data_IF_656935223150
#
_entry.id   IF_656935223150
#
_cell.length_a   1.000
_cell.length_b   1.000
_cell.length_c   1.000
_cell.angle_alpha   90.00
_cell.angle_beta   90.00
_cell.angle_gamma   90.00
#
_symmetry.space_group_name_H-M   'P 1'
#
loop_
_entity.id
_entity.type
_entity.pdbx_description
1 polymer ?
#
# COMPACT_ATOMS: atom_id res chain seq x y z
N UNK A 1 38.39 -38.89 -19.41
CA UNK A 1 37.34 -39.71 -18.54
C UNK A 1 37.17 -39.37 -17.20
N UNK A 2 36.86 -38.09 -16.97
CA UNK A 2 36.60 -37.50 -15.40
C UNK A 2 35.71 -37.52 -14.26
N UNK A 3 35.29 -37.89 -13.95
CA UNK A 3 33.48 -38.58 -12.80
C UNK A 3 33.54 -37.24 -12.17
N UNK A 4 32.42 -36.68 -11.93
CA UNK A 4 31.97 -35.24 -11.25
C UNK A 4 31.42 -36.63 -9.99
N UNK A 5 32.09 -35.99 -9.21
CA UNK A 5 31.84 -36.27 -7.82
C UNK A 5 30.70 -35.30 -6.99
N UNK A 6 29.69 -36.08 -6.97
CA UNK A 6 28.39 -35.82 -6.10
C UNK A 6 28.38 -35.76 -4.66
N UNK A 7 28.69 -34.41 -3.81
CA UNK A 7 28.49 -34.41 -2.15
C UNK A 7 27.39 -34.96 -2.07
N UNK A 8 27.27 -36.02 -1.23
CA UNK A 8 26.18 -36.71 -0.73
C UNK A 8 26.59 -36.03 1.00
N UNK A 9 25.86 -35.27 1.70
CA UNK A 9 25.80 -34.82 2.75
C UNK A 9 24.96 -36.00 4.11
N UNK A 10 26.08 -36.44 4.59
CA UNK A 10 25.73 -37.63 5.83
C UNK A 10 24.28 -36.24 6.68
N UNK A 11 23.54 -36.61 7.09
CA UNK A 11 22.89 -36.42 8.53
C UNK A 11 22.60 -37.01 9.69
N UNK A 12 23.67 -36.69 10.46
CA UNK A 12 23.65 -37.82 11.84
C UNK A 12 22.38 -37.43 12.76
N UNK A 13 21.13 -38.00 12.94
CA UNK A 13 20.30 -37.57 13.81
C UNK A 13 20.77 -37.51 15.45
N UNK A 14 20.72 -36.58 16.26
CA UNK A 14 20.49 -36.71 17.54
C UNK A 14 19.03 -36.50 18.20
N UNK A 15 18.72 -37.60 18.28
CA UNK A 15 17.01 -37.27 19.38
C UNK A 15 17.65 -36.50 20.58
N UNK A 16 16.81 -35.65 20.44
CA UNK A 16 16.40 -34.72 21.71
C UNK A 16 14.73 -33.92 21.57
N UNK A 17 14.33 -34.52 22.24
CA UNK A 17 12.96 -34.47 21.98
C UNK A 17 12.56 -33.24 22.66
N UNK A 18 11.59 -32.33 21.60
CA UNK A 18 11.00 -31.19 21.38
C UNK A 18 10.76 -30.65 19.82
N UNK A 19 9.57 -31.17 19.26
CA UNK A 19 9.11 -30.82 18.08
C UNK A 19 9.29 -29.81 18.03
N UNK A 20 10.31 -29.28 17.44
CA UNK A 20 9.85 -27.79 16.94
C UNK A 20 10.13 -28.46 14.96
N UNK A 21 8.96 -28.32 14.41
CA UNK A 21 8.58 -28.41 12.79
C UNK A 21 9.80 -27.27 12.27
N UNK A 22 11.18 -27.34 11.92
CA UNK A 22 11.81 -26.91 11.09
C UNK A 22 11.01 -26.73 9.89
N UNK A 23 10.66 -25.49 9.33
CA UNK A 23 10.04 -25.24 8.03
C UNK A 23 11.27 -24.95 7.08
N UNK A 24 11.61 -25.65 6.44
CA UNK A 24 12.29 -25.68 5.25
C UNK A 24 11.77 -24.90 4.29
N UNK A 25 11.68 -23.33 4.17
CA UNK A 25 11.20 -22.90 3.04
C UNK A 25 12.75 -23.01 1.74
N UNK A 26 12.09 -24.01 1.23
CA UNK A 26 12.39 -23.91 -0.73
C UNK A 26 12.14 -22.84 -1.11
N UNK A 27 13.18 -21.88 -1.10
CA UNK A 27 13.51 -20.80 -1.64
C UNK A 27 13.72 -21.07 -3.44
N UNK A 28 12.40 -20.38 -3.78
CA UNK A 28 12.27 -20.54 -5.25
C UNK A 28 12.89 -19.52 -5.64
N UNK A 29 14.32 -20.07 -6.60
CA UNK A 29 14.93 -18.23 -7.21
C UNK A 29 13.98 -17.96 -7.99
N UNK A 30 13.70 -16.97 -7.82
CA UNK A 30 12.81 -15.87 -7.93
C UNK A 30 13.23 -15.57 -10.18
N UNK A 31 12.06 -15.57 -10.49
CA UNK A 31 11.77 -15.58 -11.42
C UNK A 31 13.04 -14.30 -12.54
N UNK A 32 13.57 -14.75 -13.09
CA UNK A 32 14.73 -13.79 -13.49
C UNK A 32 14.24 -12.51 -13.89
N UNK A 33 14.16 -11.55 -13.51
CA UNK A 33 13.95 -9.92 -14.07
C UNK A 33 14.50 -9.83 -15.73
N UNK A 34 13.14 -9.72 -16.39
CA UNK A 34 13.82 -9.15 -18.28
C UNK A 34 14.21 -8.33 -18.26
N UNK A 35 15.19 -8.18 -18.90
CA UNK A 35 16.06 -6.72 -19.50
C UNK A 35 15.58 -6.51 -20.57
N UNK A 36 14.84 -4.98 -20.29
CA UNK A 36 14.50 -3.95 -21.19
C UNK A 36 16.16 -2.95 -21.67
N UNK A 37 15.90 -2.71 -23.13
CA UNK A 37 16.61 -2.15 -23.87
C UNK A 37 15.75 -0.67 -24.15
N UNK A 38 16.47 0.40 -23.66
CA UNK A 38 16.00 1.63 -23.66
C UNK A 38 16.99 2.07 -25.45
N UNK A 39 15.91 2.89 -26.45
CA UNK A 39 16.44 3.36 -27.14
C UNK A 39 15.31 4.72 -27.37
N UNK A 40 15.19 5.42 -26.49
CA UNK A 40 13.87 6.74 -26.35
C UNK A 40 14.45 7.72 -26.63
N UNK A 41 14.59 8.62 -27.99
CA UNK A 41 14.88 10.17 -28.11
C UNK A 41 13.85 10.91 -27.46
N UNK A 42 14.27 12.39 -27.06
CA UNK A 42 13.25 13.05 -26.84
C UNK A 42 13.39 13.95 -25.48
N UNK A 43 12.70 13.67 -25.08
CA UNK A 43 12.16 14.18 -23.53
C UNK A 43 13.06 13.66 -22.44
N UNK A 44 13.93 14.24 -21.58
CA UNK A 44 14.92 13.62 -20.68
C UNK A 44 13.74 13.39 -19.78
N UNK A 45 13.36 13.76 -19.36
CA UNK A 45 11.63 13.89 -18.08
C UNK A 45 11.09 12.48 -18.60
N UNK A 46 10.54 11.96 -19.90
CA UNK A 46 9.53 11.54 -20.24
C UNK A 46 10.82 9.65 -19.63
N UNK A 47 11.70 10.02 -20.50
CA UNK A 47 12.65 8.66 -20.63
C UNK A 47 13.00 8.39 -19.08
N UNK A 48 13.63 9.59 -18.08
CA UNK A 48 13.85 8.87 -16.78
C UNK A 48 12.83 8.06 -16.02
N UNK A 49 11.62 8.90 -16.03
CA UNK A 49 10.39 8.46 -15.76
C UNK A 49 10.12 7.21 -15.87
N UNK A 50 9.89 6.71 -17.57
CA UNK A 50 10.01 5.42 -17.60
C UNK A 50 10.93 4.39 -17.22
N UNK A 51 11.97 4.63 -17.69
CA UNK A 51 13.21 4.00 -16.64
C UNK A 51 13.05 3.41 -15.46
N UNK A 52 12.75 4.54 -14.36
CA UNK A 52 12.06 4.33 -13.09
C UNK A 52 11.20 3.62 -12.76
N UNK A 53 9.77 4.08 -13.31
CA UNK A 53 8.79 3.33 -13.34
C UNK A 53 8.93 1.70 -13.71
N UNK A 54 9.83 1.17 -14.57
CA UNK A 54 9.97 -0.34 -15.07
C UNK A 54 10.75 -1.14 -14.35
N UNK A 55 11.62 0.31 -13.51
CA UNK A 55 12.75 -0.59 -12.41
C UNK A 55 11.68 -0.98 -11.37
N UNK A 56 11.08 0.36 -11.01
CA UNK A 56 9.91 -0.18 -9.81
C UNK A 56 9.09 -1.38 -9.40
N UNK A 57 8.46 -1.83 -10.74
CA UNK A 57 7.68 -2.34 -11.20
C UNK A 57 7.70 -3.94 -10.46
N UNK A 58 9.24 -4.10 -10.78
CA UNK A 58 9.92 -5.48 -9.91
C UNK A 58 10.34 -6.55 -10.97
N UNK A 59 9.41 -6.33 -12.65
CA UNK A 59 9.48 -7.31 -13.44
C UNK A 59 10.51 -7.01 -13.92
N UNK A 60 11.21 -5.96 -14.53
CA UNK A 60 12.29 -5.43 -15.23
C UNK A 60 13.48 -4.94 -14.36
N UNK A 61 14.55 -4.91 -15.51
CA UNK A 61 16.01 -4.35 -15.42
C UNK A 61 16.65 -3.54 -16.77
N UNK A 62 16.88 -2.35 -16.55
CA UNK A 62 17.12 -1.83 -17.63
C UNK A 62 18.45 -2.30 -17.75
N UNK A 63 19.42 -2.48 -18.99
CA UNK A 63 20.63 -3.37 -19.51
C UNK A 63 20.88 -2.85 -21.20
N UNK A 64 21.97 -2.98 -21.39
CA UNK A 64 22.11 -2.52 -23.38
C UNK A 64 21.96 -3.46 -24.44
N UNK A 65 21.42 -4.84 -23.65
CA UNK A 65 21.14 -6.04 -24.64
C UNK A 65 19.61 -6.51 -23.57
N UNK A 66 18.52 -6.69 -24.05
CA UNK A 66 17.42 -6.75 -24.09
C UNK A 66 16.33 -7.51 -24.25
N UNK A 67 15.55 -8.89 -24.02
CA UNK A 67 14.52 -9.03 -24.60
C UNK A 67 13.06 -8.75 -25.40
N UNK A 68 13.41 -7.11 -24.68
CA UNK A 68 12.12 -6.53 -24.86
C UNK A 68 13.13 -5.10 -25.25
N UNK A 69 12.39 -4.22 -26.74
CA UNK A 69 13.37 -3.10 -27.02
C UNK A 69 12.70 -2.32 -27.15
N UNK A 70 13.15 -0.79 -26.26
CA UNK A 70 11.68 0.53 -26.18
C UNK A 70 12.65 0.92 -27.26
N UNK A 71 12.23 1.62 -28.44
CA UNK A 71 12.63 2.75 -29.50
C UNK A 71 11.47 3.75 -29.69
N UNK A 72 12.20 4.53 -30.34
CA UNK A 72 11.07 6.12 -30.55
C UNK A 72 11.63 7.01 -30.13
N UNK A 73 10.47 8.04 -30.35
CA UNK A 73 10.63 9.33 -29.95
C UNK A 73 9.80 9.58 -28.95
N UNK A 74 10.28 10.33 -27.99
CA UNK A 74 9.13 10.85 -26.79
C UNK A 74 8.41 11.95 -27.00
N UNK A 75 7.07 12.08 -27.18
CA UNK A 75 5.99 13.39 -27.89
C UNK A 75 5.52 12.98 -29.23
N UNK A 76 6.25 11.53 -29.68
CA UNK A 76 5.52 10.99 -30.99
C UNK A 76 4.78 9.58 -30.18
N UNK A 77 5.67 8.83 -31.34
CA UNK A 77 5.31 7.72 -31.53
C UNK A 77 6.52 6.62 -30.41
N UNK A 78 6.37 5.84 -29.38
CA UNK A 78 7.44 5.01 -28.64
C UNK A 78 6.89 3.81 -28.82
N UNK A 79 7.92 2.74 -29.02
CA UNK A 79 6.64 1.40 -28.84
C UNK A 79 8.00 0.30 -28.75
N UNK A 80 7.46 -0.39 -27.36
CA UNK A 80 8.17 -1.97 -27.04
C UNK A 80 7.68 -3.03 -27.76
N UNK A 81 8.67 -3.49 -27.91
CA UNK A 81 8.77 -5.09 -28.82
C UNK A 81 9.61 -6.09 -27.83
N UNK A 82 9.09 -7.45 -28.05
CA UNK A 82 9.84 -8.22 -27.10
C UNK A 82 9.02 -9.97 -27.39
N UNK A 83 9.61 -10.60 -27.05
CA UNK A 83 8.80 -12.08 -26.54
C UNK A 83 7.48 -12.52 -27.55
N UNK A 84 7.69 -11.50 -29.03
CA UNK A 84 6.19 -11.98 -30.03
C UNK A 84 5.37 -11.07 -29.74
N UNK A 85 5.53 -9.67 -29.03
CA UNK A 85 4.73 -8.72 -28.51
C UNK A 85 5.50 -7.60 -29.22
N UNK A 86 4.09 -6.78 -29.65
CA UNK A 86 4.47 -5.34 -29.49
C UNK A 86 3.32 -4.17 -29.06
N UNK A 87 3.93 -2.64 -28.74
CA UNK A 87 2.57 -1.86 -28.20
C UNK A 87 3.60 -0.90 -28.15
N UNK A 88 2.38 0.37 -28.70
CA UNK A 88 2.92 1.88 -29.33
C UNK A 88 1.74 2.67 -28.13
N UNK A 89 2.83 3.36 -27.90
CA UNK A 89 2.47 4.42 -26.66
C UNK A 89 2.18 5.46 -28.75
N UNK A 90 1.41 6.76 -27.92
CA UNK A 90 1.45 7.95 -29.43
C UNK A 90 0.95 9.03 -28.52
N UNK A 91 1.74 9.42 -27.60
CA UNK A 91 1.57 10.72 -26.60
C UNK A 91 2.21 12.00 -27.00
N UNK A 92 1.76 12.79 -27.55
CA UNK A 92 2.11 14.59 -27.25
C UNK A 92 1.61 14.73 -25.73
N UNK A 93 2.64 15.93 -25.31
CA UNK A 93 3.04 16.62 -24.06
C UNK A 93 3.32 18.19 -24.61
N UNK A 94 2.88 18.68 -23.60
CA UNK A 94 3.35 20.21 -23.43
C UNK A 94 4.16 20.97 -22.54
N UNK A 95 4.82 19.65 -21.41
CA UNK A 95 5.55 20.29 -20.58
C UNK A 95 6.45 18.98 -19.71
N UNK A 96 6.59 19.12 -18.74
CA UNK A 96 7.56 18.01 -18.30
C UNK A 96 6.81 17.21 -17.29
N UNK A 97 5.61 17.70 -16.81
CA UNK A 97 4.74 16.95 -15.98
C UNK A 97 3.70 16.07 -16.69
N UNK A 98 3.26 16.38 -17.86
CA UNK A 98 2.90 15.73 -19.15
C UNK A 98 4.02 14.66 -19.82
N UNK A 99 5.31 14.95 -20.11
CA UNK A 99 6.29 14.10 -20.23
C UNK A 99 6.37 12.94 -19.35
N UNK A 100 6.13 13.43 -17.41
CA UNK A 100 6.40 12.19 -16.71
C UNK A 100 5.19 11.26 -17.01
N UNK A 101 4.39 11.81 -16.99
CA UNK A 101 2.79 11.06 -16.68
C UNK A 101 2.72 10.43 -18.09
N UNK A 102 3.21 10.60 -19.16
CA UNK A 102 2.86 9.73 -20.66
C UNK A 102 3.96 8.64 -20.56
N UNK A 103 5.20 9.01 -19.33
CA UNK A 103 6.16 7.71 -18.99
C UNK A 103 5.73 6.78 -18.17
N UNK A 104 4.83 7.19 -17.54
CA UNK A 104 4.20 6.21 -16.04
C UNK A 104 3.13 5.31 -16.85
N UNK A 105 2.30 5.85 -17.71
CA UNK A 105 1.41 5.30 -18.53
C UNK A 105 2.04 4.08 -19.31
N UNK A 106 2.96 4.67 -20.09
CA UNK A 106 3.85 3.74 -21.37
C UNK A 106 4.68 2.52 -20.45
N UNK A 107 4.85 2.74 -18.75
CA UNK A 107 5.40 1.74 -18.01
C UNK A 107 4.69 0.89 -18.11
N UNK A 108 3.23 1.51 -16.78
CA UNK A 108 2.33 0.32 -16.83
C UNK A 108 1.68 -0.62 -18.36
N UNK A 109 1.74 0.02 -19.31
CA UNK A 109 1.35 -0.71 -20.45
C UNK A 109 2.36 -1.78 -20.72
N UNK A 110 3.67 -1.26 -20.65
CA UNK A 110 4.91 -2.37 -20.39
C UNK A 110 4.58 -3.52 -19.49
N UNK A 111 4.62 -3.45 -18.64
CA UNK A 111 4.11 -4.20 -17.11
C UNK A 111 3.32 -5.14 -17.76
N UNK A 112 1.69 -4.38 -18.43
CA UNK A 112 0.34 -4.97 -18.34
C UNK A 112 1.07 -6.28 -19.65
N UNK A 113 1.71 -5.77 -20.65
CA UNK A 113 1.88 -6.45 -21.96
C UNK A 113 3.07 -7.36 -21.97
N UNK A 114 4.31 -7.12 -21.23
CA UNK A 114 5.57 -8.06 -20.84
C UNK A 114 5.66 -8.90 -19.80
N UNK A 115 4.95 -8.29 -18.55
CA UNK A 115 4.64 -9.72 -17.29
C UNK A 115 3.50 -10.56 -17.40
N UNK A 116 3.92 -11.57 -16.64
CA UNK A 116 3.07 -12.40 -16.67
C UNK A 116 2.39 -12.81 -15.62
N UNK A 117 1.06 -12.11 -15.61
CA UNK A 117 -0.17 -11.05 -15.74
C UNK A 117 0.30 -10.04 -14.49
N UNK A 118 1.26 -9.32 -14.46
CA UNK A 118 1.69 -8.35 -13.72
C UNK A 118 0.30 -6.94 -14.06
N UNK A 119 0.67 -6.04 -13.02
CA UNK A 119 -0.75 -5.07 -13.46
C UNK A 119 0.35 -3.84 -12.92
N UNK A 120 0.64 -2.45 -13.56
CA UNK A 120 1.02 -1.44 -13.74
C UNK A 120 0.52 -0.73 -12.52
N UNK A 121 1.14 0.33 -11.77
CA UNK A 121 0.77 1.20 -10.82
C UNK A 121 2.37 2.56 -10.51
N UNK A 122 2.19 2.58 -11.79
CA UNK A 122 3.00 4.26 -11.76
C UNK A 122 1.96 5.63 -12.01
N UNK A 123 1.21 4.90 -12.65
CA UNK A 123 0.14 6.03 -13.07
C UNK A 123 -0.35 6.19 -11.40
N UNK A 124 -0.43 5.43 -10.39
CA UNK A 124 -1.41 5.42 -9.32
C UNK A 124 -0.38 6.58 -8.39
N UNK A 125 -1.44 7.17 -7.41
CA UNK A 125 -1.12 8.40 -6.22
C UNK A 125 -0.52 7.55 -5.07
N UNK A 126 0.39 8.04 -4.08
CA UNK A 126 0.37 7.87 -3.10
C UNK A 126 0.25 9.30 -2.09
N UNK A 127 -0.54 9.07 -1.15
CA UNK A 127 -0.55 10.11 -0.10
C UNK A 127 -0.15 9.57 1.33
N UNK A 128 0.64 10.95 1.88
CA UNK A 128 1.61 10.58 3.06
C UNK A 128 1.16 11.72 3.86
N UNK A 129 1.58 12.10 5.24
CA UNK A 129 1.58 12.64 5.86
C UNK A 129 2.86 13.88 6.40
N UNK A 130 3.18 14.64 6.23
CA UNK A 130 4.24 15.39 6.68
C UNK A 130 3.95 15.86 7.84
N UNK A 131 4.99 15.35 9.29
CA UNK A 131 4.35 15.66 10.51
C UNK A 131 5.68 17.01 11.19
N UNK A 132 5.42 18.21 11.19
CA UNK A 132 6.09 19.40 11.21
C UNK A 132 5.93 19.74 13.22
N UNK A 133 5.10 19.13 13.72
CA UNK A 133 4.83 18.92 15.35
C UNK A 133 4.00 18.16 15.79
N UNK A 134 3.63 18.51 16.91
CA UNK A 134 2.49 17.98 18.21
C UNK A 134 1.17 17.95 17.42
N UNK A 135 0.98 19.17 16.64
CA UNK A 135 -0.21 19.59 16.33
C UNK A 135 -0.22 19.78 15.08
N UNK A 136 0.84 20.24 14.48
CA UNK A 136 1.09 20.36 12.73
C UNK A 136 1.76 18.95 12.26
N UNK A 137 0.41 18.73 11.64
CA UNK A 137 0.63 17.51 10.01
C UNK A 137 0.02 17.64 8.95
N UNK A 138 0.48 17.64 7.80
CA UNK A 138 -0.22 17.94 6.38
C UNK A 138 0.07 16.74 5.48
N UNK A 139 -1.01 16.84 4.82
CA UNK A 139 -1.02 15.65 3.27
C UNK A 139 -0.40 16.28 2.49
N UNK A 140 0.08 15.47 1.59
CA UNK A 140 1.09 15.87 0.47
C UNK A 140 0.68 14.43 -0.47
N UNK A 141 0.80 14.23 -1.34
CA UNK A 141 0.70 13.26 -2.37
C UNK A 141 2.01 13.19 -3.28
N UNK A 142 2.26 12.30 -4.13
CA UNK A 142 3.59 12.00 -5.12
C UNK A 142 2.55 11.04 -5.87
N UNK A 143 3.85 10.43 -7.34
CA UNK A 143 3.50 9.42 -7.73
C UNK A 143 4.65 8.68 -7.04
N UNK A 144 4.41 6.82 -7.42
CA UNK A 144 5.42 5.83 -7.24
C UNK A 144 7.31 6.52 -7.33
N UNK A 145 6.99 6.89 -7.88
CA UNK A 145 8.47 7.15 -8.83
C UNK A 145 8.85 8.64 -8.03
N UNK A 146 8.39 8.95 -6.72
CA UNK A 146 8.63 10.13 -5.58
C UNK A 146 8.58 11.60 -6.33
N UNK A 147 8.07 11.66 -7.74
CA UNK A 147 7.88 13.03 -8.34
C UNK A 147 6.98 13.74 -8.11
N UNK A 148 6.29 14.99 -8.76
CA UNK A 148 5.08 15.83 -8.75
C UNK A 148 5.00 15.93 -7.14
N UNK A 149 5.43 15.85 -5.91
CA UNK A 149 4.68 16.32 -5.13
C UNK A 149 3.93 17.24 -5.03
N UNK A 150 3.52 16.94 -4.25
CA UNK A 150 2.18 18.24 -4.19
C UNK A 150 1.71 18.33 -2.43
N UNK A 151 1.53 19.48 -1.95
CA UNK A 151 0.67 19.42 -0.83
C UNK A 151 -0.59 19.46 -1.01
N UNK A 152 -1.32 18.65 0.22
CA UNK A 152 -3.06 18.77 0.03
C UNK A 152 -3.80 19.42 0.35
N UNK A 153 -3.31 19.48 1.95
CA UNK A 153 -3.78 20.50 3.37
C UNK A 153 -2.68 21.71 3.37
N UNK A 154 -2.96 22.48 3.93
CA UNK A 154 -2.43 23.61 4.79
C UNK A 154 -2.94 24.50 5.94
N UNK A 155 -3.66 23.32 6.37
CA UNK A 155 -4.57 24.20 7.56
C UNK A 155 -3.41 24.47 9.14
N UNK A 156 -2.26 24.18 8.99
CA UNK A 156 -1.86 24.38 10.21
C UNK A 156 -1.97 23.66 11.55
N UNK A 157 -2.77 22.55 11.14
CA UNK A 157 -3.56 21.60 12.32
C UNK A 157 -3.19 20.59 11.71
N UNK A 158 -3.42 19.21 12.87
CA UNK A 158 -3.23 17.61 12.50
C UNK A 158 -3.96 17.19 11.16
N UNK A 159 -3.43 16.68 10.01
CA UNK A 159 -4.10 16.09 9.17
C UNK A 159 -3.47 14.77 9.09
N UNK A 160 -3.94 13.57 9.34
CA UNK A 160 -3.19 12.82 9.63
C UNK A 160 -4.23 11.33 9.02
N UNK A 161 -3.72 9.70 8.69
CA UNK A 161 -4.11 8.71 8.35
C UNK A 161 -5.08 8.90 7.19
N UNK A 162 -4.50 9.36 6.08
CA UNK A 162 -5.06 8.94 4.36
C UNK A 162 -5.63 7.72 4.32
N UNK A 163 -6.27 8.04 3.52
CA UNK A 163 -7.57 6.47 2.93
C UNK A 163 -7.92 6.96 1.70
N UNK A 164 -7.33 6.49 0.27
CA UNK A 164 -8.34 6.36 -0.78
C UNK A 164 -9.50 6.05 -0.71
N UNK A 165 -10.18 6.92 -1.62
CA UNK A 165 -11.65 6.04 -2.24
C UNK A 165 -10.88 5.07 -3.63
N UNK A 166 -11.87 4.29 -4.05
CA UNK A 166 -11.91 3.45 -5.08
C UNK A 166 -11.59 4.62 -6.26
N UNK A 167 -12.61 5.26 -6.28
CA UNK A 167 -12.24 6.19 -7.77
C UNK A 167 -10.92 6.87 -7.58
N UNK A 168 -9.76 6.69 -6.75
CA UNK A 168 -8.50 7.45 -6.70
C UNK A 168 -8.78 8.87 -7.13
N UNK A 169 -9.57 9.57 -6.92
CA UNK A 169 -9.50 11.01 -6.45
C UNK A 169 -9.89 11.74 -4.65
N UNK A 170 -11.00 11.06 -4.89
CA UNK A 170 -10.87 11.24 -3.10
C UNK A 170 -10.23 10.55 -2.20
N UNK A 171 -9.41 11.36 -1.27
CA UNK A 171 -8.87 11.27 0.00
C UNK A 171 -9.67 11.32 1.14
N UNK A 172 -9.67 9.89 2.13
CA UNK A 172 -10.36 10.74 3.67
C UNK A 172 -8.98 10.25 4.59
N UNK A 173 -9.58 11.50 5.75
CA UNK A 173 -8.34 11.83 6.39
C UNK A 173 -8.83 12.15 7.86
N UNK A 174 -8.13 12.36 8.98
CA UNK A 174 -8.50 12.65 10.35
C UNK A 174 -8.09 13.93 9.95
N UNK A 175 -8.70 15.22 10.78
CA UNK A 175 -8.44 15.93 10.77
C UNK A 175 -8.69 16.85 12.18
N UNK A 176 -8.07 18.05 12.83
CA UNK A 176 -8.73 18.56 13.71
C UNK A 176 -9.37 20.21 13.25
N UNK A 177 -10.33 20.11 14.48
CA UNK A 177 -10.92 21.35 14.36
C UNK A 177 -11.30 22.15 15.99
N UNK A 178 -10.71 22.81 16.86
CA UNK A 178 -11.01 23.23 17.71
C UNK A 178 -11.01 22.10 18.89
N UNK A 179 -9.87 21.13 18.38
CA UNK A 179 -8.95 20.05 19.64
C UNK A 179 -10.31 18.84 19.53
N UNK A 180 -11.02 18.90 18.38
CA UNK A 180 -12.00 18.13 18.22
C UNK A 180 -11.22 17.01 17.06
N UNK A 181 -11.38 15.69 16.67
CA UNK A 181 -11.17 15.05 15.69
C UNK A 181 -12.21 15.30 14.98
N UNK A 182 -12.00 14.90 13.69
CA UNK A 182 -13.13 15.07 12.50
C UNK A 182 -12.69 14.19 11.41
N UNK A 183 -13.53 13.65 11.09
CA UNK A 183 -13.35 13.03 9.35
C UNK A 183 -13.93 13.56 8.14
N UNK A 184 -13.09 13.98 7.45
CA UNK A 184 -13.13 14.89 6.27
C UNK A 184 -12.53 13.62 5.00
N UNK A 185 -13.42 13.96 3.50
CA UNK A 185 -13.39 14.02 2.54
C UNK A 185 -12.86 14.60 1.77
N UNK A 186 -11.58 15.31 0.86
CA UNK A 186 -11.01 15.98 -0.15
C UNK A 186 -10.75 15.55 -1.19
N UNK A 187 -11.42 16.05 -2.47
CA UNK A 187 -11.05 15.60 -3.60
C UNK A 187 -9.55 16.37 -4.13
N UNK A 188 -8.66 15.38 -4.49
CA UNK A 188 -6.83 15.57 -4.49
C UNK A 188 -7.09 16.83 -5.87
N UNK A 189 -7.57 16.44 -6.41
CA UNK A 189 -7.31 17.00 -8.14
C UNK A 189 -8.50 18.82 -7.84
N UNK A 190 -9.59 18.98 -7.41
CA UNK A 190 -10.33 20.14 -7.15
C UNK A 190 -9.85 21.05 -5.77
N UNK A 191 -9.75 20.04 -5.14
CA UNK A 191 -8.89 20.57 -3.08
C UNK A 191 -10.46 21.38 -3.09
N UNK A 192 -11.79 20.49 -3.54
CA UNK A 192 -13.07 20.60 -2.50
C UNK A 192 -13.10 19.46 -1.53
N UNK A 193 -13.34 20.25 -0.44
CA UNK A 193 -13.57 19.16 1.18
C UNK A 193 -14.44 19.55 1.66
N UNK A 194 -15.02 18.16 2.36
CA UNK A 194 -16.18 17.94 2.62
C UNK A 194 -15.62 17.40 4.15
N UNK A 195 -16.33 18.10 5.70
CA UNK A 195 -16.78 17.13 6.55
C UNK A 195 -17.55 16.37 6.50
N UNK A 196 -17.21 14.57 7.46
CA UNK A 196 -18.52 13.87 7.22
C UNK A 196 -19.29 13.42 8.15
N UNK A 197 -19.41 14.99 8.90
CA UNK A 197 -20.00 15.07 10.13
C UNK A 197 -20.17 15.39 11.43
N UNK A 198 -20.17 16.11 12.11
CA UNK A 198 -20.06 16.69 13.69
C UNK A 198 -20.19 15.39 14.78
N UNK A 199 -19.77 14.81 15.26
CA UNK A 199 -20.35 13.97 16.14
C UNK A 199 -19.78 14.61 17.54
N UNK A 200 -20.66 14.17 18.66
CA UNK A 200 -20.21 14.79 20.02
C UNK A 200 -18.59 14.45 20.52
N UNK A 201 -18.28 13.54 20.31
CA UNK A 201 -17.42 13.11 21.11
C UNK A 201 -15.63 12.85 20.05
N UNK A 202 -15.90 13.29 18.63
CA UNK A 202 -15.05 13.23 17.35
C UNK A 202 -15.51 12.25 16.71
N UNK A 203 -14.61 11.76 15.29
CA UNK A 203 -14.61 11.31 14.67
C UNK A 203 -13.23 10.89 13.84
N UNK A 204 -12.93 9.24 14.15
CA UNK A 204 -11.90 9.45 12.98
C UNK A 204 -11.64 8.07 12.22
N UNK A 205 -10.21 7.98 11.32
CA UNK A 205 -10.28 6.35 10.96
C UNK A 205 -10.93 6.57 9.35
N UNK A 206 -11.40 7.26 8.75
CA UNK A 206 -12.50 6.78 7.65
C UNK A 206 -12.04 5.96 6.56
N UNK A 207 -12.73 5.20 6.13
CA UNK A 207 -12.62 4.29 4.94
C UNK A 207 -13.33 4.31 4.05
N UNK A 208 -13.43 4.64 2.77
CA UNK A 208 -14.86 4.36 1.91
C UNK A 208 -15.15 3.08 1.25
N UNK A 209 -15.80 2.25 1.22
CA UNK A 209 -16.26 0.99 0.90
C UNK A 209 -15.74 1.17 -0.35
N UNK A 210 -15.90 -0.28 -1.42
CA UNK A 210 -15.05 -0.34 -2.62
C UNK A 210 -16.17 0.13 -4.04
N UNK A 211 -17.38 0.10 -3.74
CA UNK A 211 -18.24 0.63 -4.60
C UNK A 211 -19.09 2.30 -4.31
N UNK A 212 -18.01 2.88 -3.48
CA UNK A 212 -18.17 4.73 -3.07
C UNK A 212 -19.20 4.62 -2.36
N UNK A 213 -20.38 4.00 -1.67
CA UNK A 213 -21.90 4.12 -1.42
C UNK A 213 -21.69 4.64 0.01
N UNK A 214 -20.57 3.90 0.79
CA UNK A 214 -20.71 4.03 2.59
C UNK A 214 -19.10 4.11 2.85
N UNK A 215 -19.36 5.02 4.20
CA UNK A 215 -17.79 4.71 4.67
C UNK A 215 -17.61 3.97 5.72
N UNK A 216 -16.70 3.35 6.68
CA UNK A 216 -16.16 2.84 7.96
C UNK A 216 -15.40 3.98 8.60
N UNK A 217 -16.33 4.19 9.52
CA UNK A 217 -15.77 5.19 10.42
C UNK A 217 -15.82 5.10 11.77
N UNK A 218 -14.54 5.69 12.56
CA UNK A 218 -14.33 5.45 14.21
C UNK A 218 -14.90 6.64 14.78
N UNK A 219 -16.37 6.08 15.87
CA UNK A 219 -16.99 7.47 16.15
C UNK A 219 -16.97 7.03 17.86
N UNK A 220 -16.42 8.14 18.48
CA UNK A 220 -16.56 7.71 20.19
C UNK A 220 -17.93 8.46 20.85
N UNK A 221 -19.46 7.78 19.81
CA UNK A 221 -20.39 8.62 20.05
C UNK A 221 -21.14 8.34 21.77
N UNK A 222 -20.95 7.19 21.87
CA UNK A 222 -21.26 6.39 23.10
C UNK A 222 -20.20 6.05 24.34
N UNK A 223 -19.14 6.87 24.33
CA UNK A 223 -17.96 7.20 25.49
C UNK A 223 -16.72 6.70 24.57
N UNK A 224 -16.64 5.48 24.15
CA UNK A 224 -15.11 5.11 23.89
C UNK A 224 -15.58 4.71 21.97
N UNK A 225 -14.13 4.66 21.45
CA UNK A 225 -13.93 5.08 19.69
C UNK A 225 -14.84 3.85 19.31
N UNK A 226 -15.76 3.05 18.50
CA UNK A 226 -16.35 2.30 17.89
C UNK A 226 -16.44 1.91 16.87
N UNK A 227 -16.70 0.56 15.80
CA UNK A 227 -16.71 0.81 14.47
C UNK A 227 -18.34 1.42 14.09
N UNK A 228 -18.30 2.26 13.22
CA UNK A 228 -19.66 2.47 12.35
C UNK A 228 -19.11 2.19 11.13
N UNK A 229 -20.83 1.81 10.39
CA UNK A 229 -20.93 2.60 9.37
C UNK A 229 -21.85 3.33 8.33
N UNK A 230 -21.37 4.50 7.64
CA UNK A 230 -22.15 5.74 7.49
C UNK A 230 -22.46 5.24 5.98
N UNK A 231 -23.61 5.55 5.87
CA UNK A 231 -24.14 5.58 4.40
C UNK A 231 -24.05 6.84 3.77
N UNK A 232 -22.91 7.21 2.61
CA UNK A 232 -22.65 8.90 2.01
C UNK A 232 -23.58 9.14 1.80
N UNK A 233 -25.30 8.89 1.35
CA UNK A 233 -26.42 9.53 0.50
C UNK A 233 -27.27 10.02 1.50
N UNK A 234 -27.44 9.34 2.89
CA UNK A 234 -28.44 9.67 3.46
C UNK A 234 -27.83 9.99 4.68
N UNK A 235 -26.84 10.07 4.84
CA UNK A 235 -26.13 10.34 6.60
C UNK A 235 -26.47 9.38 7.56
N UNK A 236 -27.03 8.59 6.82
CA UNK A 236 -27.49 7.46 8.44
C UNK A 236 -25.82 6.42 8.82
N UNK A 237 -25.98 6.80 10.06
CA UNK A 237 -24.90 5.65 10.77
C UNK A 237 -25.75 3.91 11.53
N UNK A 238 -24.65 3.21 10.93
CA UNK A 238 -25.16 1.79 11.71
C UNK A 238 -24.02 1.73 12.04
N UNK A 239 -24.24 1.02 13.58
CA UNK A 239 -22.81 0.92 14.59
C UNK A 239 -22.53 -0.69 14.29
N UNK A 240 -21.26 -0.76 14.11
CA UNK A 240 -20.60 -2.20 13.86
C UNK A 240 -20.20 -3.24 14.74
N UNK A 241 -19.52 -2.48 15.93
CA UNK A 241 -19.22 -3.08 17.27
C UNK A 241 -19.54 -2.48 18.79
N UNK A 242 -19.39 -3.45 19.56
CA UNK A 242 -20.10 -2.85 20.89
C UNK A 242 -19.00 -3.32 21.87
N UNK A 243 -18.06 -2.55 22.10
CA UNK A 243 -16.24 -3.44 22.90
C UNK A 243 -16.63 -2.35 23.99
N UNK A 244 -17.76 -2.13 25.20
CA UNK A 244 -17.41 -1.58 26.63
C UNK A 244 -15.97 -0.77 27.03
N UNK A 245 -15.14 -1.48 27.20
CA UNK A 245 -13.97 -1.56 27.52
C UNK A 245 -12.89 -1.02 26.12
N UNK A 246 -12.73 -1.58 25.35
CA UNK A 246 -11.84 -1.30 24.07
C UNK A 246 -12.28 -0.25 22.98
N UNK A 247 -11.28 0.07 22.60
CA UNK A 247 -11.11 1.37 21.76
C UNK A 247 -10.84 0.61 20.34
N UNK A 248 -11.67 0.54 19.10
CA UNK A 248 -11.32 0.60 17.48
C UNK A 248 -10.95 1.43 17.28
N UNK A 249 -9.61 1.40 15.94
CA UNK A 249 -9.26 1.96 14.87
C UNK A 249 -9.00 1.54 13.67
N UNK A 250 -8.73 2.64 12.91
CA UNK A 250 -7.83 2.19 11.86
C UNK A 250 -8.42 1.26 10.67
N UNK A 251 -10.08 1.50 10.72
CA UNK A 251 -10.75 0.33 9.49
C UNK A 251 -10.36 0.49 7.87
N UNK A 252 -10.29 -0.99 7.78
CA UNK A 252 -10.14 -0.81 6.12
C UNK A 252 -11.67 -2.07 5.41
N UNK A 253 -11.50 -1.64 4.06
CA UNK A 253 -12.63 -2.70 3.40
C UNK A 253 -12.45 -3.87 2.93
N UNK A 254 -12.55 -4.55 2.71
CA UNK A 254 -12.37 -5.97 2.01
C UNK A 254 -12.64 -5.88 0.48
N UNK A 255 -11.51 -6.44 -0.59
CA UNK A 255 -12.22 -5.80 -2.20
C UNK A 255 -13.92 -5.99 -2.29
N UNK A 256 -14.56 -7.33 -1.83
CA UNK A 256 -15.92 -7.16 -2.01
C UNK A 256 -17.02 -6.43 -1.40
N UNK A 257 -16.55 -5.88 -0.39
CA UNK A 257 -16.95 -5.01 0.21
C UNK A 257 -17.81 -5.43 1.36
N UNK A 258 -17.55 -6.98 1.82
CA UNK A 258 -18.51 -7.63 2.72
C UNK A 258 -17.84 -7.42 3.79
N UNK A 259 -16.57 -7.51 4.32
CA UNK A 259 -16.26 -7.54 5.88
C UNK A 259 -15.01 -6.17 5.57
N UNK A 260 -14.89 -5.60 7.05
CA UNK A 260 -14.53 -4.61 7.66
C UNK A 260 -12.96 -4.86 8.69
N UNK A 261 -11.59 -5.23 8.33
CA UNK A 261 -10.30 -5.35 9.13
C UNK A 261 -10.74 -4.20 10.10
N UNK A 262 -10.50 -4.25 11.02
CA UNK A 262 -9.88 -2.64 11.89
C UNK A 262 -9.24 -3.44 13.36
N UNK A 263 -8.94 -2.53 13.96
CA UNK A 263 -7.98 -2.71 15.41
C UNK A 263 -8.92 -2.33 16.53
N UNK A 264 -8.55 -3.35 17.25
CA UNK A 264 -9.66 -2.96 18.56
C UNK A 264 -8.18 -4.33 19.65
N UNK A 265 -8.51 -3.27 20.69
CA UNK A 265 -7.77 -3.55 22.25
C UNK A 265 -8.51 -4.38 23.19
N UNK A 266 -9.01 -5.01 22.45
CA UNK A 266 -10.39 -5.81 23.85
C UNK A 266 -9.55 -6.72 24.36
N UNK A 267 -8.50 -6.67 23.77
CA UNK A 267 -7.50 -8.38 24.81
C UNK A 267 -6.67 -7.84 24.98
N UNK A 268 -6.04 -6.67 25.83
CA UNK A 268 -5.15 -5.44 26.24
C UNK A 268 -4.22 -4.92 25.43
N UNK A 269 -4.15 -5.91 24.23
CA UNK A 269 -3.18 -4.94 23.32
C UNK A 269 -3.98 -5.07 21.82
N UNK A 270 -3.47 -4.32 20.95
CA UNK A 270 -4.22 -4.00 19.86
C UNK A 270 -4.22 -5.23 18.75
N UNK A 271 -5.46 -5.66 18.16
CA UNK A 271 -5.19 -6.86 17.21
C UNK A 271 -6.23 -6.12 16.35
N UNK A 272 -5.60 -7.12 15.18
CA UNK A 272 -6.76 -7.02 13.76
C UNK A 272 -8.31 -7.38 13.72
N UNK A 273 -9.13 -7.22 13.78
CA UNK A 273 -10.04 -7.73 13.93
C UNK A 273 -11.02 -7.89 12.86
N UNK A 274 -12.17 -8.70 11.92
CA UNK A 274 -12.86 -8.91 11.18
C UNK A 274 -14.22 -9.00 11.32
N UNK A 275 -15.00 -7.98 10.74
CA UNK A 275 -16.29 -7.03 11.12
C UNK A 275 -17.14 -7.95 9.77
N UNK A 276 -17.66 -9.23 9.96
CA UNK A 276 -18.64 -9.07 9.00
C UNK A 276 -20.00 -8.26 8.63
N UNK A 277 -20.17 -7.07 7.83
CA UNK A 277 -20.84 -6.01 7.25
C UNK A 277 -22.31 -6.75 7.79
N UNK A 278 -22.98 -7.70 6.99
CA UNK A 278 -24.20 -7.93 7.19
C UNK A 278 -24.53 -8.53 8.47
N UNK A 279 -23.62 -9.37 8.72
CA UNK A 279 -24.03 -9.94 10.57
C UNK A 279 -23.60 -8.94 11.59
N UNK A 280 -22.44 -8.17 11.54
CA UNK A 280 -22.13 -7.72 12.15
C UNK A 280 -21.35 -8.18 13.69
N UNK A 281 -21.11 -9.42 12.62
CA UNK A 281 -20.29 -10.11 14.15
C UNK A 281 -18.81 -10.05 13.45
N UNK A 282 -18.00 -10.11 14.47
CA UNK A 282 -16.52 -9.78 14.60
C UNK A 282 -15.61 -11.25 14.73
N UNK A 283 -14.65 -11.40 14.76
CA UNK A 283 -13.82 -12.40 14.51
C UNK A 283 -12.50 -11.79 14.97
N UNK A 284 -11.72 -12.31 15.47
CA UNK A 284 -10.24 -12.01 15.34
C UNK A 284 -9.69 -12.34 14.54
N UNK A 285 -8.82 -11.59 14.06
CA UNK A 285 -8.40 -12.14 12.51
C UNK A 285 -6.32 -12.46 13.42
N UNK A 286 -5.72 -11.78 14.48
CA UNK A 286 -4.33 -11.63 14.63
C UNK A 286 -4.43 -12.00 15.99
N UNK A 287 -3.37 -13.23 16.41
CA UNK A 287 -2.98 -13.63 17.54
C UNK A 287 -1.36 -13.84 17.82
N UNK A 288 -0.54 -13.80 16.63
CA UNK A 288 0.52 -13.76 16.89
C UNK A 288 0.98 -12.01 17.18
N UNK A 289 2.28 -11.76 17.45
CA UNK A 289 3.37 -10.52 17.97
C UNK A 289 2.27 -10.01 19.04
N UNK A 290 3.12 -8.73 19.61
CA UNK A 290 2.38 -8.25 20.54
C UNK A 290 1.04 -7.73 20.27
N UNK A 291 1.58 -6.53 19.21
CA UNK A 291 0.59 -5.37 18.57
C UNK A 291 0.13 -5.84 17.13
N UNK A 292 -0.77 -5.49 16.46
CA UNK A 292 -1.32 -5.75 15.40
C UNK A 292 -2.07 -4.62 14.90
N UNK A 293 -1.64 -3.73 13.95
CA UNK A 293 -2.01 -2.19 13.70
C UNK A 293 -2.37 -1.88 12.06
N UNK A 294 -2.63 -0.85 11.67
CA UNK A 294 -2.63 -0.41 10.35
C UNK A 294 -3.15 -1.62 9.17
N UNK A 295 -4.46 -2.49 8.96
CA UNK A 295 -4.38 -2.98 8.15
C UNK A 295 -4.89 -2.33 6.99
N UNK A 296 -4.58 -3.21 5.77
CA UNK A 296 -4.58 -2.98 4.46
C UNK A 296 -5.34 -4.34 3.70
N UNK A 297 -6.19 -3.78 2.97
CA UNK A 297 -6.48 -5.17 1.99
C UNK A 297 -6.68 -4.69 0.42
N UNK A 298 -5.47 -5.70 -0.26
CA UNK A 298 -5.56 -5.55 -1.60
C UNK A 298 -6.47 -6.63 -2.17
N UNK A 299 -6.54 -5.29 -3.54
CA UNK A 299 -7.39 -6.07 -4.50
C UNK A 299 -7.47 -7.40 -4.89
N UNK A 300 -6.42 -7.94 -4.53
CA UNK A 300 -6.40 -9.64 -5.06
C UNK A 300 -6.90 -10.53 -3.65
N UNK A 301 -7.11 -9.71 -2.36
CA UNK A 301 -7.77 -10.51 -0.99
C UNK A 301 -6.69 -10.73 -0.38
N UNK A 302 -5.27 -10.51 -0.82
CA UNK A 302 -4.44 -10.26 0.64
C UNK A 302 -4.63 -9.04 1.77
N UNK A 303 -4.30 -9.67 2.78
CA UNK A 303 -4.59 -8.43 4.32
C UNK A 303 -2.69 -8.31 4.47
N UNK A 304 -2.39 -7.07 4.56
CA UNK A 304 -0.95 -6.68 5.39
C UNK A 304 -1.49 -5.38 6.70
N UNK A 305 -0.22 -5.85 7.57
CA UNK A 305 -0.62 -4.70 8.86
C UNK A 305 0.99 -4.75 9.32
N UNK A 306 1.00 -3.72 9.84
CA UNK A 306 2.18 -3.61 10.99
C UNK A 306 1.99 -4.20 12.08
N UNK A 307 3.24 -5.44 12.54
CA UNK A 307 3.19 -6.37 13.48
C UNK A 307 4.20 -5.71 14.48
N UNK A 308 4.46 -5.88 16.03
CA UNK A 308 5.01 -5.68 16.68
C UNK A 308 5.62 -7.06 17.43
N UNK A 309 6.75 -7.79 17.21
CA UNK A 309 7.14 -8.69 17.07
C UNK A 309 9.01 -8.46 17.74
N UNK A 310 9.36 -9.72 18.87
CA UNK A 310 10.14 -9.70 19.65
C UNK A 310 10.52 -8.14 19.95
N UNK A 311 9.50 -7.03 20.15
CA UNK A 311 9.98 -5.55 20.15
C UNK A 311 10.36 -4.94 19.04
N UNK A 312 10.36 -5.13 17.92
CA UNK A 312 10.87 -4.22 16.83
C UNK A 312 9.56 -4.67 15.76
N UNK A 313 9.04 -2.75 15.33
CA UNK A 313 8.06 -3.38 14.38
C UNK A 313 8.36 -3.83 12.91
N UNK A 314 7.92 -4.87 11.79
CA UNK A 314 7.51 -5.52 11.27
C UNK A 314 6.42 -5.41 10.43
N UNK A 315 6.55 -5.38 8.66
CA UNK A 315 5.27 -5.50 7.96
C UNK A 315 4.83 -7.10 7.79
N UNK A 316 3.35 -7.74 8.12
CA UNK A 316 3.09 -8.96 7.83
C UNK A 316 2.48 -8.99 6.55
N UNK A 317 2.30 -9.82 6.04
CA UNK A 317 1.15 -9.95 4.72
C UNK A 317 0.65 -11.37 4.62
N UNK A 318 -0.85 -11.63 4.68
CA UNK A 318 -1.26 -12.86 4.24
C UNK A 318 -1.59 -13.15 2.74
N UNK A 319 -2.19 -14.52 2.94
CA UNK A 319 -2.14 -14.95 1.40
C UNK A 319 -3.87 -14.92 1.07
N UNK A 320 -4.58 -14.37 0.24
CA UNK A 320 -5.96 -14.57 0.30
C UNK A 320 -6.90 -15.84 0.53
N UNK A 321 -7.75 -15.74 1.41
CA UNK A 321 -8.38 -16.84 2.44
C UNK A 321 -7.31 -17.43 3.27
N UNK A 322 -5.92 -17.07 3.30
CA UNK A 322 -5.28 -17.93 3.88
C UNK A 322 -5.19 -17.61 5.49
N UNK A 323 -5.76 -16.71 6.07
CA UNK A 323 -5.92 -16.17 7.53
C UNK A 323 -4.40 -15.89 7.86
N UNK A 324 -4.24 -15.60 9.30
CA UNK A 324 -3.07 -15.25 10.14
C UNK A 324 -2.29 -17.04 9.64
N UNK A 325 -2.92 -17.74 9.20
CA UNK A 325 -1.55 -19.04 9.03
C UNK A 325 -0.97 -19.00 7.96
N UNK A 326 -1.05 -18.09 6.89
CA UNK A 326 -0.37 -18.07 5.78
C UNK A 326 0.05 -16.43 5.79
N UNK A 327 0.18 -15.79 6.66
CA UNK A 327 0.61 -14.86 6.74
C UNK A 327 2.73 -14.91 7.24
N UNK A 328 3.23 -14.55 6.71
CA UNK A 328 4.75 -13.94 6.51
C UNK A 328 5.06 -12.40 6.79
N UNK A 329 6.19 -12.31 6.99
CA UNK A 329 6.86 -11.21 7.05
C UNK A 329 7.40 -10.71 5.81
N UNK A 330 7.02 -9.31 5.39
CA UNK A 330 7.62 -9.23 4.22
C UNK A 330 8.63 -7.70 4.21
N UNK A 331 9.27 -7.29 5.42
CA UNK A 331 10.29 -6.51 5.57
C UNK A 331 10.54 -7.15 6.25
N UNK A 332 12.30 -6.74 7.05
CA UNK A 332 13.45 -7.25 7.52
C UNK A 332 12.71 -6.54 9.32
N UNK A 333 12.67 -7.19 10.86
CA UNK A 333 12.69 -6.05 11.42
C UNK A 333 12.89 -4.81 11.99
N UNK A 334 12.05 -3.57 12.12
CA UNK A 334 12.59 -2.61 12.72
C UNK A 334 11.80 -1.39 13.11
N UNK A 335 11.63 -0.56 12.39
CA UNK A 335 10.56 0.69 12.76
C UNK A 335 9.66 0.80 11.82
N UNK A 336 9.40 -0.49 11.42
CA UNK A 336 8.19 -0.36 10.31
C UNK A 336 6.99 -0.32 10.27
N UNK A 337 5.87 0.60 9.82
CA UNK A 337 4.42 1.09 9.98
C UNK A 337 3.67 1.39 8.79
N UNK A 338 2.21 1.32 9.22
CA UNK A 338 1.53 2.33 8.35
C UNK A 338 1.55 1.54 6.86
N UNK A 339 1.57 0.13 6.92
CA UNK A 339 1.36 -0.39 5.16
C UNK A 339 0.32 0.13 4.52
N UNK A 340 0.41 0.22 3.28
CA UNK A 340 -0.59 0.32 2.11
C UNK A 340 -0.58 -0.37 1.00
N UNK A 341 -0.97 -1.33 -0.07
CA UNK A 341 -1.16 -1.68 -0.79
C UNK A 341 -1.29 -0.97 -2.15
N UNK A 342 -0.20 -1.33 -3.29
CA UNK A 342 -0.59 -1.18 -4.21
C UNK A 342 -1.94 -1.49 -5.16
N UNK A 343 -1.74 -0.37 -6.24
CA UNK A 343 -2.90 -1.77 -7.36
C UNK A 343 -2.50 -2.59 -7.44
N UNK A 344 -1.46 -3.10 -8.00
CA UNK A 344 -0.89 -4.78 -8.79
C UNK A 344 -1.20 -5.54 -7.66
N UNK A 345 -1.50 -5.42 -6.22
CA UNK A 345 -1.22 -6.36 -5.00
C UNK A 345 0.18 -7.35 -4.59
N UNK A 346 0.91 -6.78 -5.50
CA UNK A 346 2.41 -7.18 -5.48
C UNK A 346 3.43 -6.24 -4.34
N UNK A 347 3.44 -4.75 -4.48
CA UNK A 347 3.94 -4.12 -4.21
C UNK A 347 3.06 -3.29 -2.75
N UNK A 348 3.64 -2.96 -1.93
CA UNK A 348 3.13 -1.85 -0.85
C UNK A 348 4.18 -1.05 -0.75
N UNK A 349 3.19 0.39 -0.08
CA UNK A 349 4.26 1.52 0.65
C UNK A 349 4.24 1.31 1.79
N UNK A 350 5.25 1.62 2.82
CA UNK A 350 5.18 1.63 4.43
C UNK A 350 6.10 2.85 4.82
N UNK A 351 5.91 3.21 5.91
CA UNK A 351 7.19 4.55 6.75
C UNK A 351 7.93 3.35 7.24
N UNK A 352 9.11 3.90 7.60
CA UNK A 352 9.83 3.29 8.10
C UNK A 352 11.35 4.78 8.45
N UNK A 353 11.71 5.37 9.95
CA UNK A 353 12.41 6.42 9.86
C UNK A 353 12.07 7.69 9.44
N UNK A 354 11.07 7.85 9.52
CA UNK A 354 10.68 9.20 8.97
C UNK A 354 10.49 9.46 7.40
N UNK A 355 10.53 8.20 6.75
CA UNK A 355 10.53 8.02 5.50
C UNK A 355 9.95 7.28 4.76
N UNK A 356 9.08 7.30 3.71
CA UNK A 356 8.12 6.23 2.33
C UNK A 356 9.13 5.26 1.83
N UNK A 357 8.73 4.37 2.11
CA UNK A 357 9.64 2.86 1.11
C UNK A 357 8.36 2.37 0.06
N UNK A 358 8.94 2.10 -0.92
CA UNK A 358 8.09 1.06 -1.56
C UNK A 358 8.49 -0.22 -1.64
N UNK A 359 8.19 -1.65 -1.16
CA UNK A 359 8.08 -2.34 -0.62
C UNK A 359 7.80 -3.94 -1.96
N UNK A 360 8.70 -4.30 -2.62
CA UNK A 360 8.16 -5.82 -3.37
C UNK A 360 7.82 -6.75 -2.03
N UNK A 361 6.46 -7.89 -1.75
CA UNK A 361 6.57 -8.45 -0.73
C UNK A 361 6.86 -9.56 -1.36
N UNK A 362 7.12 -9.94 -2.87
CA UNK A 362 7.41 -11.35 -3.12
C UNK A 362 8.65 -11.74 -2.63
N UNK A 363 8.96 -13.25 -1.86
CA UNK A 363 10.22 -13.60 -1.23
C UNK A 363 11.17 -13.25 -1.79
N UNK A 364 11.52 -13.22 -3.08
CA UNK A 364 12.36 -12.56 -3.91
C UNK A 364 12.26 -11.39 -4.79
N UNK A 365 11.81 -10.47 -4.01
CA UNK A 365 11.37 -9.39 -4.31
C UNK A 365 12.55 -8.28 -4.31
N UNK A 366 12.75 -6.95 -4.58
CA UNK A 366 13.59 -5.69 -4.44
C UNK A 366 13.55 -5.46 -3.29
N UNK A 367 14.69 -5.26 -2.37
CA UNK A 367 15.05 -4.56 -1.29
C UNK A 367 14.20 -3.35 -1.32
N UNK A 368 13.37 -3.00 -0.22
CA UNK A 368 12.55 -1.30 -0.12
C UNK A 368 13.26 -0.78 -0.64
N UNK A 369 12.62 0.31 -1.50
CA UNK A 369 13.16 1.79 -1.71
C UNK A 369 11.99 2.86 -0.96
N UNK A 370 13.46 3.61 -0.79
CA UNK A 370 12.96 4.88 -0.45
C UNK A 370 12.82 5.62 -1.71
N UNK A 371 11.04 6.12 -1.66
CA UNK A 371 10.54 6.91 -2.41
C UNK A 371 11.25 8.15 -3.03
N UNK A 372 11.71 9.29 -1.93
CA UNK A 372 12.23 10.29 -1.84
C UNK A 372 13.00 10.72 -0.81
N UNK A 373 14.26 11.29 -0.92
CA UNK A 373 15.30 11.70 0.41
C UNK A 373 15.22 13.75 1.00
N UNK A 374 13.93 14.17 0.19
CA UNK A 374 13.24 15.40 1.14
C UNK A 374 13.63 15.47 2.42
N UNK A 375 14.04 16.09 3.47
CA UNK A 375 14.21 16.24 4.36
C UNK A 375 12.37 16.50 5.11
N UNK A 376 12.06 15.73 5.80
CA UNK A 376 10.41 15.51 6.62
C UNK A 376 10.40 14.44 7.84
N UNK A 377 9.45 14.71 8.18
CA UNK A 377 8.77 13.86 8.70
C UNK A 377 7.71 12.41 8.38
N UNK A 378 7.60 12.09 7.53
CA UNK A 378 6.84 11.59 6.62
C UNK A 378 6.66 9.73 6.97
N UNK A 379 5.30 10.09 7.30
CA UNK A 379 4.02 8.80 7.84
C UNK A 379 3.03 8.39 7.18
N UNK A 380 2.00 7.76 7.80
CA UNK A 380 0.73 7.06 7.04
C UNK A 380 0.94 7.35 5.88
N UNK A 381 1.36 6.70 4.96
CA UNK A 381 1.24 6.30 3.53
C UNK A 381 -0.01 5.74 2.96
N UNK A 382 -0.60 6.23 1.89
CA UNK A 382 -1.86 5.57 1.39
C UNK A 382 -1.53 5.37 0.18
N UNK A 383 -1.49 3.95 -0.48
CA UNK A 383 -1.65 3.62 -2.11
C UNK A 383 -2.99 3.90 -2.96
N UNK A 384 -3.16 4.60 -3.54
CA UNK A 384 -4.70 4.32 -4.21
C UNK A 384 -4.41 2.85 -5.28
N UNK A 385 -5.72 2.63 -5.35
CA UNK A 385 -5.60 1.12 -5.46
C UNK A 385 -6.90 1.47 -6.94
#
# INVERSE_FOLDING_TARGET
>A
MQIKKMFIGCLTAALVSGAMALQVDVVKQGAAKVTVTLQVSGSPDYLKCLKKNLELSGWFRIGPSGSITVSGAAGGAVTATGRGKSITSRESFADAAGARMAGRRFADAIVEAFSDGGKGFATKRIAYVNRKGADNAELYMCYPDGWDMRQITSDGRAAIGPRWAANGHDLYYTGFLHEKQLSYRVNVDTSARECLGFFKNGASGAAASPDGRSVAIILSYQGNPELYVMDLATRKIQRMTKTPAAAESSPCWSPDGRKIAYVSDQTRNPQIYICDVASRQSTRYTSKGRQNTHPDWAKNGRLCWSSLQAGQWCIMASEPNGGEASARMVTQPGTWQDPSWAADGRHLVASRDKAIFLVDTEPDGDKPVQLFYNKGNWMNPAFSK
#
